data_IF_237992067425
#
_entry.id   IF_237992067425
#
_cell.length_a   1.000
_cell.length_b   1.000
_cell.length_c   1.000
_cell.angle_alpha   90.00
_cell.angle_beta   90.00
_cell.angle_gamma   90.00
#
_symmetry.space_group_name_H-M   'P 1'
#
loop_
_entity.id
_entity.type
_entity.pdbx_description
1 polymer ?
#
# COMPACT_ATOMS: atom_id res chain seq x y z
N UNK A 1 3.31 -9.19 -13.03
CA UNK A 1 2.68 -8.69 -12.08
C UNK A 1 3.23 -7.36 -11.89
N UNK A 2 2.40 -6.39 -12.02
CA UNK A 2 3.33 -4.99 -11.68
C UNK A 2 4.23 -4.26 -10.39
N UNK A 3 5.03 -5.16 -10.33
CA UNK A 3 5.93 -4.55 -8.76
C UNK A 3 4.69 -4.94 -7.40
N UNK A 4 3.80 -5.37 -7.20
CA UNK A 4 2.74 -5.63 -6.55
C UNK A 4 2.58 -7.48 -6.10
N UNK A 5 2.28 -8.08 -4.94
CA UNK A 5 1.42 -8.86 -4.70
C UNK A 5 0.19 -8.24 -3.79
N UNK A 6 -1.11 -8.88 -4.24
CA UNK A 6 -2.21 -8.46 -3.32
C UNK A 6 -3.18 -10.14 -3.12
N UNK A 7 -3.58 -10.22 -1.92
CA UNK A 7 -4.29 -10.92 -1.33
C UNK A 7 -4.84 -10.84 -0.64
N UNK A 8 -5.89 -12.12 0.65
CA UNK A 8 -6.11 -11.88 1.68
C UNK A 8 -5.99 -13.82 1.85
N UNK A 9 -5.85 -13.44 3.87
CA UNK A 9 -5.67 -14.60 3.75
C UNK A 9 -6.28 -15.01 5.90
N UNK A 10 -5.81 -16.05 6.27
CA UNK A 10 -5.99 -16.19 7.74
C UNK A 10 -4.83 -15.98 8.74
N UNK A 11 -4.46 -14.85 9.62
CA UNK A 11 -4.31 -14.34 10.68
C UNK A 11 -5.03 -14.85 12.01
N UNK A 12 -4.37 -16.11 12.62
CA UNK A 12 -5.02 -16.56 14.05
C UNK A 12 -6.48 -16.98 13.80
N UNK A 13 -6.79 -17.32 11.92
CA UNK A 13 -8.32 -17.79 12.31
C UNK A 13 -8.65 -16.45 11.61
N UNK A 14 -8.67 -15.36 11.69
CA UNK A 14 -9.14 -14.28 10.85
C UNK A 14 -9.26 -13.81 9.92
N UNK A 15 -9.61 -13.67 9.44
CA UNK A 15 -9.67 -13.16 7.78
C UNK A 15 -8.76 -11.57 7.33
N UNK A 16 -7.79 -11.59 7.00
CA UNK A 16 -7.19 -10.25 6.48
C UNK A 16 -6.82 -9.79 5.27
N UNK A 17 -6.75 -8.80 4.76
CA UNK A 17 -6.37 -8.15 3.39
C UNK A 17 -4.75 -7.73 3.36
N UNK A 18 -4.53 -7.98 2.07
CA UNK A 18 -2.67 -7.54 2.13
C UNK A 18 -2.19 -7.01 1.07
N UNK A 19 -1.46 -5.96 0.92
CA UNK A 19 -0.26 -6.14 -0.65
C UNK A 19 0.62 -5.93 -0.16
N UNK A 20 1.57 -6.61 -0.84
CA UNK A 20 3.08 -6.41 -0.56
C UNK A 20 4.04 -5.87 -1.78
N UNK A 21 4.71 -4.92 -1.71
CA UNK A 21 5.10 -4.09 -3.22
C UNK A 21 6.52 -4.87 -3.04
N UNK A 22 6.93 -5.42 -4.37
CA UNK A 22 7.98 -6.37 -5.03
C UNK A 22 9.03 -4.93 -5.30
N UNK A 23 10.12 -5.09 -4.37
CA UNK A 23 11.09 -3.60 -5.07
C UNK A 23 11.93 -4.63 -6.28
N UNK A 24 12.36 -5.42 -6.30
CA UNK A 24 12.91 -6.56 -7.46
C UNK A 24 12.08 -6.22 -8.94
N UNK A 25 10.90 -6.00 -8.35
CA UNK A 25 9.95 -5.72 -10.10
C UNK A 25 10.11 -4.00 -10.02
N UNK A 26 11.07 -3.43 -10.88
CA UNK A 26 10.69 -2.24 -11.07
C UNK A 26 10.62 -1.05 -9.72
N UNK A 27 11.87 -1.51 -9.16
CA UNK A 27 12.12 -0.72 -7.49
C UNK A 27 10.82 -0.65 -7.30
N UNK A 28 9.45 -1.58 -7.02
CA UNK A 28 8.27 -1.39 -6.19
C UNK A 28 7.47 0.04 -6.71
N UNK A 29 7.71 0.57 -7.49
CA UNK A 29 6.86 1.68 -8.48
C UNK A 29 5.90 1.58 -8.36
N UNK A 30 5.00 2.62 -8.35
CA UNK A 30 3.44 2.49 -8.37
C UNK A 30 3.37 3.15 -9.56
N UNK A 31 2.74 2.17 -10.35
CA UNK A 31 1.57 2.24 -11.80
C UNK A 31 0.19 2.80 -11.91
N UNK A 32 0.00 2.49 -12.76
CA UNK A 32 -1.55 2.64 -12.84
C UNK A 32 -2.17 1.11 -12.73
N UNK A 33 -1.49 -0.02 -12.98
CA UNK A 33 -1.81 -1.75 -13.02
C UNK A 33 -1.52 -1.42 -11.55
N UNK A 34 -0.41 -1.27 -10.97
CA UNK A 34 -0.13 -1.67 -9.58
C UNK A 34 -1.06 -1.05 -8.20
N UNK A 35 -1.92 0.43 -8.60
CA UNK A 35 -2.44 0.81 -7.43
C UNK A 35 -4.21 0.71 -8.23
N UNK A 36 -4.14 0.04 -9.07
CA UNK A 36 -5.51 -0.95 -9.53
C UNK A 36 -5.48 -1.77 -8.54
N UNK A 37 -4.55 -2.78 -8.39
CA UNK A 37 -4.65 -3.99 -7.80
C UNK A 37 -4.99 -3.68 -6.31
N UNK A 38 -3.86 -2.57 -5.72
CA UNK A 38 -4.11 -2.31 -4.19
C UNK A 38 -5.32 -1.88 -3.94
N UNK A 39 -6.07 -0.77 -4.94
CA UNK A 39 -7.26 -0.45 -4.37
C UNK A 39 -8.21 -1.63 -4.92
N UNK A 40 -8.42 -2.44 -5.23
CA UNK A 40 -9.00 -3.76 -5.54
C UNK A 40 -9.17 -4.80 -4.56
N UNK A 41 -7.60 -4.53 -3.54
CA UNK A 41 -8.09 -5.41 -2.01
C UNK A 41 -8.32 -4.67 -0.67
N UNK A 42 -8.06 -3.28 -1.23
CA UNK A 42 -8.78 -2.32 0.21
C UNK A 42 -10.21 -2.77 -0.43
N UNK A 43 -10.63 -2.42 -1.43
CA UNK A 43 -12.02 -2.29 -2.14
C UNK A 43 -12.80 -3.43 -1.29
N UNK A 44 -12.37 -4.36 -1.47
CA UNK A 44 -12.52 -5.98 -0.79
C UNK A 44 -12.58 -6.22 0.80
N UNK A 45 -11.37 -5.34 1.46
CA UNK A 45 -11.30 -5.23 2.83
C UNK A 45 -12.31 -4.36 3.34
N UNK A 46 -12.84 -3.48 3.14
CA UNK A 46 -13.58 -2.18 3.03
C UNK A 46 -15.04 -3.35 3.39
N UNK A 47 -15.41 -3.45 1.85
CA UNK A 47 -16.52 -4.25 1.91
C UNK A 47 -17.14 -5.12 2.38
N UNK A 48 -15.98 -6.33 2.95
CA UNK A 48 -16.01 -7.33 3.89
C UNK A 48 -15.99 -6.72 5.74
N UNK A 49 -15.61 -5.71 6.34
CA UNK A 49 -15.01 -4.92 7.43
C UNK A 49 -13.79 -5.93 7.91
N UNK A 50 -12.82 -5.98 7.28
CA UNK A 50 -11.74 -6.69 7.42
C UNK A 50 -10.40 -5.63 7.45
N UNK A 51 -9.56 -6.41 8.24
CA UNK A 51 -8.13 -5.55 8.51
C UNK A 51 -7.98 -5.47 6.98
N UNK A 52 -6.70 -4.38 6.74
CA UNK A 52 -5.39 -4.21 5.70
C UNK A 52 -4.22 -4.15 6.28
N UNK A 53 -3.42 -4.85 5.68
CA UNK A 53 -1.93 -4.84 6.13
C UNK A 53 -1.16 -4.72 4.80
N UNK A 54 -0.24 -3.39 4.65
CA UNK A 54 0.19 -3.16 3.71
C UNK A 54 1.88 -3.13 4.07
N UNK A 55 2.57 -3.72 3.14
CA UNK A 55 3.61 -4.17 3.27
C UNK A 55 4.28 -3.26 2.40
N UNK A 56 5.62 -2.65 2.28
CA UNK A 56 5.62 -1.32 1.51
C UNK A 56 7.34 -1.40 1.25
N UNK A 57 7.58 -1.12 0.18
CA UNK A 57 8.95 -1.65 -0.60
C UNK A 57 9.20 -1.06 -1.51
N UNK A 58 9.36 0.63 -1.71
CA UNK A 58 9.04 1.05 -2.92
C UNK A 58 9.90 2.63 -3.27
N UNK A 59 10.44 2.21 -4.55
CA UNK A 59 10.64 3.56 -4.91
C UNK A 59 10.01 5.12 -5.18
N UNK A 60 8.45 4.57 -4.32
CA UNK A 60 7.85 5.76 -5.55
C UNK A 60 7.20 5.76 -6.89
N UNK A 61 6.79 7.21 -6.92
CA UNK A 61 6.19 7.26 -8.30
C UNK A 61 6.72 6.83 -9.55
N UNK A 62 6.43 5.83 -10.43
CA UNK A 62 6.33 5.46 -11.69
C UNK A 62 6.79 6.45 -13.04
N UNK A 63 7.66 7.10 -12.91
CA UNK A 63 7.79 8.35 -13.44
C UNK A 63 7.68 8.10 -14.98
N UNK A 64 7.75 7.17 -15.71
CA UNK A 64 7.34 6.81 -17.33
C UNK A 64 6.01 7.10 -17.32
N UNK A 65 4.93 6.23 -16.13
CA UNK A 65 3.56 6.54 -16.68
C UNK A 65 2.65 7.95 -15.99
N UNK A 66 3.81 9.26 -15.52
CA UNK A 66 3.51 10.28 -15.32
C UNK A 66 2.16 10.45 -14.61
N UNK A 67 0.94 11.03 -15.17
CA UNK A 67 0.03 11.79 -13.76
C UNK A 67 -0.86 10.34 -13.72
N UNK A 68 -0.92 9.01 -14.41
CA UNK A 68 -1.20 7.77 -14.12
C UNK A 68 -0.77 7.54 -12.68
N UNK A 69 0.14 7.34 -12.59
CA UNK A 69 0.91 7.31 -11.36
C UNK A 69 0.32 8.19 -9.98
N UNK A 70 0.13 9.31 -10.34
CA UNK A 70 -0.24 10.17 -9.50
C UNK A 70 -1.99 10.09 -8.98
N UNK A 71 -2.35 9.72 -10.27
CA UNK A 71 -4.06 9.14 -9.99
C UNK A 71 -4.03 8.28 -9.16
N UNK A 72 -3.05 7.27 -9.72
CA UNK A 72 -2.69 5.70 -8.85
C UNK A 72 -2.91 6.52 -7.13
N UNK A 73 -1.64 7.14 -6.87
CA UNK A 73 -1.88 7.47 -5.22
C UNK A 73 -3.25 8.13 -5.11
N UNK A 74 -3.55 9.28 -5.74
CA UNK A 74 -5.02 9.68 -5.08
C UNK A 74 -5.94 8.83 -4.83
N UNK A 75 -5.99 7.30 -5.29
CA UNK A 75 -7.02 6.49 -5.30
C UNK A 75 -7.00 5.44 -4.36
N UNK A 76 -5.39 5.19 -3.96
CA UNK A 76 -5.31 5.05 -2.60
C UNK A 76 -5.19 5.86 -1.41
N UNK A 77 -5.30 7.23 -1.77
CA UNK A 77 -5.43 7.83 -0.69
C UNK A 77 -7.07 8.51 0.29
N UNK A 78 -7.94 8.03 -1.07
CA UNK A 78 -9.06 8.37 -0.90
C UNK A 78 -9.75 7.12 0.13
N UNK A 79 -9.04 6.02 -0.34
CA UNK A 79 -9.38 4.94 0.30
C UNK A 79 -8.65 4.61 1.42
N UNK A 80 -7.57 5.10 1.47
CA UNK A 80 -7.55 5.11 3.28
C UNK A 80 -8.49 6.60 3.92
N UNK A 81 -8.80 7.30 3.23
CA UNK A 81 -9.23 8.28 3.56
C UNK A 81 -11.29 7.70 4.83
N UNK A 82 -11.91 7.00 3.35
CA UNK A 82 -12.71 6.41 3.60
C UNK A 82 -12.86 5.34 4.52
N UNK A 83 -11.37 4.82 5.16
CA UNK A 83 -11.18 3.51 5.62
C UNK A 83 -10.80 3.58 6.98
N UNK A 84 -10.23 5.03 7.10
CA UNK A 84 -9.91 5.26 8.61
C UNK A 84 -11.77 5.50 9.39
N UNK A 85 -11.14 4.77 10.62
CA UNK A 85 -12.43 4.48 11.66
C UNK A 85 -12.90 3.11 11.22
N UNK A 86 -12.78 2.99 10.03
CA UNK A 86 -14.09 1.41 9.39
C UNK A 86 -13.50 0.14 9.53
N UNK A 87 -12.34 -0.05 9.11
CA UNK A 87 -11.48 -1.05 8.98
C UNK A 87 -9.70 -0.47 9.46
N UNK A 88 -9.62 -1.95 10.54
CA UNK A 88 -7.93 -1.76 10.47
C UNK A 88 -6.80 -1.26 9.59
N UNK A 89 -6.20 -0.22 9.47
CA UNK A 89 -5.26 -0.58 8.35
C UNK A 89 -3.59 -0.44 9.24
N UNK A 90 -3.13 -1.21 8.45
CA UNK A 90 -1.85 -1.63 9.13
C UNK A 90 -0.78 -1.20 7.88
N UNK A 91 0.42 -0.31 8.40
CA UNK A 91 1.34 0.28 7.41
C UNK A 91 3.08 -0.80 8.02
N UNK A 92 3.29 -1.73 7.13
CA UNK A 92 4.91 -2.06 7.54
C UNK A 92 5.60 -1.48 7.05
N UNK A 93 6.59 -0.67 6.94
CA UNK A 93 7.75 -0.16 6.26
C UNK A 93 8.54 -0.93 5.81
N UNK A 94 9.42 -1.80 5.43
CA UNK A 94 10.14 -2.37 5.01
C UNK A 94 11.18 -2.11 4.39
N UNK A 95 11.56 -1.19 3.60
CA UNK A 95 12.65 -0.82 2.76
C UNK A 95 12.39 0.59 2.05
N UNK A 96 12.34 1.37 0.96
CA UNK A 96 12.47 2.73 0.79
C UNK A 96 10.46 3.20 0.88
N UNK A 97 10.78 4.31 1.13
CA UNK A 97 9.39 4.69 0.93
C UNK A 97 9.34 6.09 0.79
N UNK A 98 9.45 6.55 -0.75
CA UNK A 98 9.66 8.17 -0.91
C UNK A 98 8.57 8.71 -1.27
N UNK A 99 8.71 10.13 -1.34
CA UNK A 99 7.63 11.06 -1.94
C UNK A 99 5.97 10.92 -1.78
N UNK A 100 5.21 10.25 -2.53
CA UNK A 100 3.91 9.87 -3.09
C UNK A 100 3.18 8.79 -1.87
N UNK A 101 4.50 8.05 -1.85
CA UNK A 101 4.14 6.83 -1.09
C UNK A 101 4.49 6.85 0.39
N UNK A 102 4.66 7.77 0.98
CA UNK A 102 4.58 8.20 2.58
C UNK A 102 3.12 8.62 3.23
N UNK A 103 2.18 8.86 1.91
CA UNK A 103 0.73 9.75 2.26
C UNK A 103 0.18 8.32 3.01
N UNK A 104 0.16 7.45 1.93
CA UNK A 104 -0.79 6.15 2.52
C UNK A 104 -0.66 5.79 3.54
N UNK A 105 0.81 5.32 4.23
CA UNK A 105 1.01 5.20 5.82
C UNK A 105 0.87 6.38 6.69
N UNK A 106 0.83 7.44 6.17
CA UNK A 106 0.87 8.28 7.22
C UNK A 106 -0.78 8.32 7.54
N UNK A 107 -1.69 8.20 6.96
CA UNK A 107 -3.05 8.03 6.95
C UNK A 107 -3.94 6.49 7.57
N UNK A 108 -2.89 5.54 7.86
CA UNK A 108 -2.90 4.26 8.51
C UNK A 108 -2.91 4.42 9.80
N UNK A 109 -3.45 3.44 10.41
CA UNK A 109 -3.57 3.39 12.13
C UNK A 109 -2.59 3.55 12.89
N UNK A 110 -1.93 2.44 12.10
CA UNK A 110 -0.54 1.58 12.65
C UNK A 110 0.84 1.95 11.36
N UNK A 111 2.04 2.41 12.24
CA UNK A 111 3.03 2.49 11.07
C UNK A 111 4.57 1.64 11.67
N UNK A 112 4.99 0.88 11.09
CA UNK A 112 6.07 -0.10 11.55
C UNK A 112 7.02 0.39 10.80
N UNK A 113 8.08 0.38 11.47
CA UNK A 113 9.57 0.13 10.37
C UNK A 113 10.82 -1.14 10.71
N UNK A 114 11.14 -1.27 10.02
CA UNK A 114 12.32 -1.84 10.05
C UNK A 114 13.73 -1.40 10.37
N UNK A 115 13.98 -1.36 11.51
CA UNK A 115 15.51 -0.73 11.93
C UNK A 115 16.72 -1.09 10.69
N UNK A 116 17.57 0.07 10.73
CA UNK A 116 18.20 0.02 9.55
C UNK A 116 18.21 -0.54 7.83
N UNK A 117 17.07 -0.77 7.89
CA UNK A 117 16.80 -1.18 5.98
C UNK A 117 15.29 -0.71 5.58
N UNK A 118 14.47 0.11 6.13
CA UNK A 118 13.65 1.17 6.11
C UNK A 118 13.82 2.92 6.42
N UNK A 119 13.10 3.45 5.54
CA UNK A 119 12.87 5.02 5.72
C UNK A 119 11.82 5.72 5.22
N UNK A 120 11.73 6.68 5.38
CA UNK A 120 10.81 7.61 5.32
C UNK A 120 10.89 9.04 4.56
N UNK A 121 10.70 9.15 4.06
CA UNK A 121 10.73 11.00 2.86
C UNK A 121 9.71 11.63 2.26
N UNK A 122 9.36 12.59 2.32
CA UNK A 122 8.90 13.67 1.09
C UNK A 122 10.21 13.85 0.33
#
# INVERSE_FOLDING_TARGET
>A
ADGVITGYGKVNGRDVFAFSQDFTARAGTLGEMHSKKICKVMDLALKTGKPLVGFNDSGGARIQEGVDSLSGYGQIFYRNAIASGVIPQISAIMGPCAGGAVYSPAMTDLVFMVKNTSYMFI
#
